data_IF_828500842635
#
_entry.id   IF_828500842635
#
_cell.length_a   1.000
_cell.length_b   1.000
_cell.length_c   1.000
_cell.angle_alpha   90.00
_cell.angle_beta   90.00
_cell.angle_gamma   90.00
#
_symmetry.space_group_name_H-M   'P 1'
#
loop_
_entity.id
_entity.type
_entity.pdbx_description
1 polymer ?
#
# COMPACT_ATOMS: atom_id res chain seq x y z
N UNK A 1 -31.59 38.72 -29.58
CA UNK A 1 -30.81 38.82 -28.98
C UNK A 1 -31.48 39.66 -27.47
N UNK A 2 -30.92 39.37 -26.43
CA UNK A 2 -31.52 40.20 -25.36
C UNK A 2 -30.65 41.21 -25.25
N UNK A 3 -31.25 42.33 -24.94
CA UNK A 3 -29.94 43.83 -24.40
C UNK A 3 -29.50 43.27 -23.98
N UNK A 4 -28.50 44.16 -23.86
CA UNK A 4 -27.32 44.62 -22.62
C UNK A 4 -27.81 44.24 -21.33
N UNK A 5 -28.26 45.18 -21.59
CA UNK A 5 -29.03 45.72 -19.62
C UNK A 5 -30.42 44.35 -19.57
N UNK A 6 -30.80 43.41 -19.80
CA UNK A 6 -31.67 42.73 -19.39
C UNK A 6 -30.81 41.49 -19.37
N UNK A 7 -29.18 41.57 -20.02
CA UNK A 7 -28.33 40.23 -19.30
C UNK A 7 -27.72 40.87 -18.36
N UNK A 8 -27.71 42.16 -17.76
CA UNK A 8 -26.86 42.51 -16.60
C UNK A 8 -27.78 42.19 -15.07
N UNK A 9 -29.28 42.57 -15.85
CA UNK A 9 -30.38 42.44 -14.49
C UNK A 9 -30.32 41.12 -14.25
N UNK A 10 -30.52 40.73 -15.71
CA UNK A 10 -30.74 38.64 -14.70
C UNK A 10 -29.46 38.21 -14.48
N UNK A 11 -28.04 38.67 -14.43
CA UNK A 11 -26.62 38.86 -14.08
C UNK A 11 -26.94 39.00 -12.01
N UNK A 12 -27.71 40.15 -11.64
CA UNK A 12 -27.42 40.47 -10.52
C UNK A 12 -28.76 40.11 -10.29
N UNK A 13 -29.92 39.81 -10.97
CA UNK A 13 -30.64 38.58 -9.84
C UNK A 13 -29.96 37.38 -9.81
N UNK A 14 -29.98 36.72 -10.36
CA UNK A 14 -28.49 35.54 -10.17
C UNK A 14 -28.04 35.14 -8.58
N UNK A 15 -26.87 36.83 -8.88
CA UNK A 15 -26.22 37.19 -7.56
C UNK A 15 -26.90 37.13 -6.43
N UNK A 16 -27.76 37.67 -6.34
CA UNK A 16 -28.86 38.32 -5.32
C UNK A 16 -29.15 36.50 -4.69
N UNK A 17 -29.98 35.55 -5.44
CA UNK A 17 -30.70 34.36 -5.28
C UNK A 17 -29.38 33.75 -4.75
N UNK A 18 -27.98 33.89 -5.15
CA UNK A 18 -27.09 32.86 -4.56
C UNK A 18 -26.53 33.81 -3.47
N UNK A 19 -26.66 34.64 -2.92
CA UNK A 19 -26.10 35.75 -1.98
C UNK A 19 -27.30 35.17 -0.64
N UNK A 20 -28.73 35.21 -0.84
CA UNK A 20 -29.13 34.32 -0.06
C UNK A 20 -28.82 33.01 -0.02
N UNK A 21 -28.88 32.25 -1.06
CA UNK A 21 -28.58 31.17 -0.08
C UNK A 21 -27.51 30.48 0.59
N UNK A 22 -26.14 31.56 -0.01
CA UNK A 22 -25.10 31.29 1.36
C UNK A 22 -25.52 31.74 2.73
N UNK A 23 -26.17 32.97 2.58
CA UNK A 23 -26.40 33.79 3.89
C UNK A 23 -27.50 32.40 4.79
N UNK A 24 -28.34 31.88 4.15
CA UNK A 24 -28.83 30.61 4.45
C UNK A 24 -28.06 29.39 5.12
N UNK A 25 -26.98 29.08 4.79
CA UNK A 25 -25.93 28.44 4.79
C UNK A 25 -25.00 28.73 6.15
N UNK A 26 -24.78 30.20 6.75
CA UNK A 26 -23.99 30.44 7.36
C UNK A 26 -25.09 30.68 9.05
N UNK A 27 -26.15 31.13 9.15
CA UNK A 27 -27.11 30.81 10.01
C UNK A 27 -27.18 29.42 10.47
N UNK A 28 -27.73 28.57 9.77
CA UNK A 28 -28.03 27.57 9.60
C UNK A 28 -26.34 27.14 11.03
N UNK A 29 -26.82 26.33 11.75
CA UNK A 29 -25.91 25.81 12.78
C UNK A 29 -25.78 24.51 12.44
N UNK A 30 -25.09 24.38 11.44
CA UNK A 30 -23.98 23.56 11.03
C UNK A 30 -22.84 23.55 11.82
N UNK A 31 -23.08 22.84 13.59
CA UNK A 31 -22.42 22.86 14.35
C UNK A 31 -20.80 23.05 13.49
N UNK A 32 -20.28 23.59 14.41
CA UNK A 32 -18.61 24.17 14.12
C UNK A 32 -17.82 22.81 13.92
N UNK A 33 -17.70 22.19 13.31
CA UNK A 33 -17.02 20.99 13.11
C UNK A 33 -15.95 21.25 13.56
N UNK A 34 -15.75 20.15 14.93
CA UNK A 34 -14.76 20.53 15.99
C UNK A 34 -13.57 20.62 15.42
N UNK A 35 -12.78 21.37 15.54
CA UNK A 35 -11.40 21.77 15.52
C UNK A 35 -10.99 20.35 15.52
N UNK A 36 -10.12 19.02 15.11
CA UNK A 36 -9.67 18.22 15.61
C UNK A 36 -8.09 18.37 15.96
N UNK A 37 -7.70 19.77 15.37
CA UNK A 37 -6.38 20.17 15.63
C UNK A 37 -6.23 20.49 17.21
N UNK A 38 -7.36 21.22 17.70
CA UNK A 38 -6.86 21.87 19.29
C UNK A 38 -8.04 20.89 20.06
N UNK A 39 -7.35 19.83 20.56
CA UNK A 39 -7.89 19.20 21.88
C UNK A 39 -7.78 20.06 23.26
N UNK A 40 -8.55 20.60 23.55
CA UNK A 40 -8.69 21.04 25.33
C UNK A 40 -8.86 19.83 26.06
N UNK A 41 -7.72 20.33 27.08
CA UNK A 41 -7.60 19.13 28.45
C UNK A 41 -8.89 18.91 29.04
N UNK A 42 -9.89 20.04 29.05
CA UNK A 42 -10.86 20.02 29.87
C UNK A 42 -11.96 19.09 28.98
N UNK A 43 -12.04 19.45 27.82
CA UNK A 43 -13.16 18.59 26.78
C UNK A 43 -12.99 17.25 26.75
N UNK A 44 -11.37 16.81 26.67
CA UNK A 44 -10.92 15.73 26.88
C UNK A 44 -11.12 14.79 27.92
N UNK A 45 -11.03 15.23 29.10
CA UNK A 45 -10.96 15.06 30.66
C UNK A 45 -12.82 14.23 30.52
N UNK A 46 -13.34 15.20 29.87
CA UNK A 46 -15.30 15.00 30.27
C UNK A 46 -15.78 14.00 29.21
N UNK A 47 -15.04 13.55 27.81
CA UNK A 47 -15.84 12.67 26.83
C UNK A 47 -14.77 11.34 27.71
N UNK A 48 -13.78 11.00 28.14
CA UNK A 48 -12.84 10.32 28.54
C UNK A 48 -13.87 9.74 29.85
N UNK A 49 -14.53 10.54 31.12
CA UNK A 49 -15.14 10.19 31.99
C UNK A 49 -17.30 9.80 31.08
N UNK A 50 -17.14 10.04 30.37
CA UNK A 50 -18.38 9.49 29.71
C UNK A 50 -18.41 8.18 28.58
N UNK A 51 -17.18 8.08 27.81
CA UNK A 51 -16.58 6.72 27.74
C UNK A 51 -16.17 5.71 28.76
N UNK A 52 -16.31 6.17 29.99
CA UNK A 52 -15.54 5.33 31.21
C UNK A 52 -16.98 4.05 31.19
N UNK A 53 -17.85 4.56 31.34
CA UNK A 53 -19.16 3.24 31.24
C UNK A 53 -19.34 2.11 30.33
N UNK A 54 -19.09 2.61 28.96
CA UNK A 54 -18.99 1.72 27.78
C UNK A 54 -17.59 1.04 28.14
N UNK A 55 -16.73 0.93 28.60
CA UNK A 55 -15.50 -0.36 28.96
C UNK A 55 -16.12 -1.45 29.41
N UNK A 56 -15.56 -1.97 28.96
CA UNK A 56 -16.19 -3.57 28.94
C UNK A 56 -17.31 -4.48 28.77
N UNK A 57 -18.21 -3.52 27.99
CA UNK A 57 -19.48 -3.19 27.25
C UNK A 57 -19.03 -3.32 25.33
N UNK A 58 -19.32 -4.57 25.35
CA UNK A 58 -18.70 -4.91 23.98
C UNK A 58 -20.23 -4.69 23.31
N UNK A 59 -20.02 -3.97 21.78
CA UNK A 59 -21.31 -3.95 21.30
C UNK A 59 -21.78 -5.21 20.47
N UNK A 60 -22.95 -5.48 20.58
CA UNK A 60 -23.20 -7.05 20.13
C UNK A 60 -22.95 -7.33 18.62
N UNK A 61 -22.74 -5.75 17.62
CA UNK A 61 -22.49 -5.60 16.72
C UNK A 61 -20.62 -5.80 15.94
N UNK A 62 -20.20 -5.99 17.33
CA UNK A 62 -18.38 -6.11 17.02
C UNK A 62 -18.02 -7.58 17.24
N UNK A 63 -17.00 -7.52 16.01
CA UNK A 63 -16.15 -8.76 16.14
C UNK A 63 -15.40 -8.33 17.65
N UNK A 64 -15.10 -9.46 18.20
CA UNK A 64 -14.17 -9.53 19.49
C UNK A 64 -12.72 -8.83 19.22
N UNK A 65 -11.92 -7.84 19.59
CA UNK A 65 -11.24 -7.35 19.12
C UNK A 65 -9.86 -8.01 19.81
N UNK A 66 -9.06 -8.08 18.47
CA UNK A 66 -7.74 -8.97 18.39
C UNK A 66 -6.78 -8.78 20.19
N UNK A 67 -6.43 -9.62 20.91
CA UNK A 67 -5.66 -8.58 22.19
C UNK A 67 -4.64 -8.07 21.86
N UNK A 68 -4.41 -6.95 22.07
CA UNK A 68 -3.42 -6.15 21.71
C UNK A 68 -2.10 -6.30 21.95
N UNK A 69 -1.89 -7.53 22.88
CA UNK A 69 -0.74 -8.22 22.82
C UNK A 69 -0.19 -9.28 22.37
N UNK A 70 -1.25 -10.16 21.17
CA UNK A 70 -0.96 -10.49 19.94
C UNK A 70 -0.80 -9.85 18.68
N UNK A 71 -1.23 -8.60 18.60
CA UNK A 71 -1.06 -7.50 17.55
C UNK A 71 0.17 -6.89 17.80
N UNK A 72 0.99 -6.93 18.86
CA UNK A 72 1.96 -6.12 19.06
C UNK A 72 3.13 -7.21 19.40
N UNK A 73 4.30 -7.45 17.96
CA UNK A 73 5.26 -7.88 18.18
C UNK A 73 5.90 -8.06 20.03
N UNK A 74 6.15 -8.83 20.88
CA UNK A 74 6.73 -9.18 21.90
C UNK A 74 7.99 -8.29 21.93
N UNK A 75 8.72 -7.70 22.82
CA UNK A 75 9.92 -7.32 22.99
C UNK A 75 10.51 -8.08 22.73
N UNK A 76 10.96 -8.62 21.36
CA UNK A 76 12.40 -9.98 21.36
C UNK A 76 13.44 -8.75 21.58
N UNK A 77 14.13 -9.61 22.36
CA UNK A 77 15.71 -8.89 22.48
C UNK A 77 16.17 -8.66 21.25
N UNK A 78 17.49 -7.49 21.15
CA UNK A 78 17.71 -7.28 19.86
C UNK A 78 18.59 -8.48 19.50
N UNK A 79 19.06 -9.00 18.61
CA UNK A 79 19.81 -10.20 18.17
C UNK A 79 21.49 -10.29 18.84
N UNK A 80 21.85 -8.84 18.39
CA UNK A 80 23.48 -8.84 19.26
C UNK A 80 23.38 -9.51 20.66
N UNK A 81 22.57 -8.79 21.32
CA UNK A 81 22.25 -9.59 22.76
C UNK A 81 22.07 -11.26 22.99
N UNK A 82 21.25 -12.01 21.79
CA UNK A 82 20.91 -12.87 21.95
C UNK A 82 21.80 -13.97 21.44
N UNK A 83 22.64 -13.83 20.25
CA UNK A 83 23.45 -14.33 19.43
C UNK A 83 25.20 -13.74 19.73
N UNK A 84 25.76 -12.71 20.45
CA UNK A 84 27.28 -12.75 20.54
C UNK A 84 27.57 -13.17 19.78
N UNK A 85 27.93 -14.52 20.34
CA UNK A 85 28.89 -14.94 18.91
C UNK A 85 28.70 -14.62 17.50
N UNK A 86 27.77 -14.70 16.62
CA UNK A 86 27.16 -14.33 15.42
C UNK A 86 27.19 -13.19 14.85
N UNK A 87 27.29 -11.77 16.12
CA UNK A 87 26.84 -10.22 16.16
C UNK A 87 29.43 -10.03 16.26
N UNK A 88 29.61 -9.33 14.98
CA UNK A 88 30.80 -8.70 14.81
C UNK A 88 29.90 -7.17 14.86
N UNK A 89 30.41 -6.81 15.65
CA UNK A 89 30.59 -5.19 15.74
C UNK A 89 32.06 -4.39 14.76
N UNK A 90 30.88 -3.53 13.59
CA UNK A 90 32.17 -2.77 12.84
C UNK A 90 32.66 -1.45 13.22
N UNK A 91 33.65 -0.99 13.73
CA UNK A 91 33.77 0.59 13.70
C UNK A 91 34.07 1.20 12.49
N UNK A 92 33.69 2.42 12.35
CA UNK A 92 34.92 2.97 11.08
C UNK A 92 35.96 3.22 11.73
N UNK A 93 36.32 3.19 12.82
CA UNK A 93 37.76 3.91 13.68
C UNK A 93 38.81 3.78 12.78
N UNK A 94 38.88 3.33 12.25
CA UNK A 94 40.27 2.53 11.23
C UNK A 94 40.08 3.43 10.54
N UNK A 95 38.84 4.01 9.70
CA UNK A 95 38.91 4.60 8.20
C UNK A 95 39.26 6.10 8.65
N UNK A 96 40.15 6.83 7.39
CA UNK A 96 40.39 8.04 7.43
C UNK A 96 39.37 8.66 6.64
N UNK A 97 39.32 10.08 7.17
CA UNK A 97 37.87 10.80 6.79
C UNK A 97 38.41 11.34 5.33
N UNK A 98 39.50 10.64 4.73
CA UNK A 98 39.95 10.93 2.99
C UNK A 98 39.21 9.63 2.72
N UNK A 99 38.94 8.57 3.21
CA UNK A 99 38.78 7.41 2.50
C UNK A 99 36.95 7.31 2.34
N UNK A 100 36.72 8.08 3.58
CA UNK A 100 35.25 8.36 3.74
C UNK A 100 34.88 9.06 2.46
N UNK A 101 35.09 10.15 1.58
CA UNK A 101 34.98 11.06 0.84
C UNK A 101 33.99 10.81 -0.08
N UNK A 102 33.11 11.36 -0.38
CA UNK A 102 31.79 11.32 -1.10
C UNK A 102 33.27 10.67 -2.89
N UNK A 103 33.96 11.38 -2.99
CA UNK A 103 34.61 10.99 -4.86
C UNK A 103 35.15 9.17 -3.94
N UNK A 104 35.78 9.26 -3.05
CA UNK A 104 36.35 7.76 -2.91
C UNK A 104 35.24 6.58 -2.26
N UNK A 105 33.82 7.43 -2.10
CA UNK A 105 32.57 6.18 -2.47
C UNK A 105 32.37 6.26 -3.65
N UNK A 106 32.40 7.28 -4.26
CA UNK A 106 31.53 6.94 -5.86
C UNK A 106 32.95 6.27 -7.11
N UNK A 107 34.19 6.64 -6.34
CA UNK A 107 34.71 5.74 -7.55
C UNK A 107 35.18 4.31 -7.11
N UNK A 108 35.07 3.93 -6.03
CA UNK A 108 34.63 2.67 -5.26
C UNK A 108 33.63 1.60 -5.56
N UNK A 109 32.74 2.51 -5.90
CA UNK A 109 31.12 1.99 -6.35
C UNK A 109 31.63 1.92 -7.74
N UNK A 110 31.82 2.60 -8.61
CA UNK A 110 32.25 2.49 -10.22
C UNK A 110 33.14 1.12 -10.33
N UNK A 111 34.15 1.12 -9.61
CA UNK A 111 35.10 -0.19 -9.61
C UNK A 111 34.29 -0.63 -9.18
N UNK A 112 33.42 -1.44 -8.13
CA UNK A 112 32.97 -2.88 -8.01
C UNK A 112 31.51 -2.89 -9.22
N UNK A 113 31.06 -2.17 -9.83
CA UNK A 113 30.23 -2.45 -11.07
C UNK A 113 31.14 -2.33 -12.12
N UNK A 114 32.33 -1.81 -12.30
CA UNK A 114 32.90 -2.97 -13.71
C UNK A 114 33.23 -3.82 -13.23
N UNK A 115 33.48 -4.29 -11.83
CA UNK A 115 33.94 -5.59 -11.45
C UNK A 115 32.93 -6.88 -11.67
N UNK A 116 31.62 -6.04 -11.29
CA UNK A 116 29.94 -6.82 -11.65
C UNK A 116 29.95 -7.15 -12.58
N UNK A 117 30.51 -6.14 -13.56
CA UNK A 117 29.95 -6.26 -15.14
C UNK A 117 31.08 -7.45 -16.02
N UNK A 118 31.94 -7.15 -15.42
CA UNK A 118 33.25 -8.20 -15.90
C UNK A 118 32.96 -9.81 -15.51
N UNK A 119 32.47 -9.74 -14.15
CA UNK A 119 32.00 -11.24 -13.53
C UNK A 119 31.05 -11.54 -14.83
N UNK A 120 29.84 -11.20 -14.50
CA UNK A 120 28.61 -11.09 -15.86
C UNK A 120 29.28 -11.43 -17.16
N UNK A 121 30.10 -10.87 -18.11
CA UNK A 121 30.31 -10.79 -19.22
C UNK A 121 31.12 -12.72 -19.22
N UNK A 122 32.06 -12.92 -18.09
CA UNK A 122 33.07 -13.94 -18.09
C UNK A 122 32.06 -14.93 -17.83
N UNK A 123 31.04 -14.86 -17.26
CA UNK A 123 30.04 -15.84 -16.62
C UNK A 123 29.13 -16.02 -17.89
N UNK A 124 29.40 -15.21 -18.65
CA UNK A 124 28.20 -15.24 -19.71
C UNK A 124 29.13 -16.02 -21.09
N UNK A 125 30.02 -15.61 -20.99
CA UNK A 125 31.61 -16.32 -22.07
C UNK A 125 31.56 -17.68 -21.51
N UNK A 126 31.19 -18.14 -20.16
CA UNK A 126 31.64 -19.36 -19.81
C UNK A 126 30.67 -20.45 -20.17
N UNK A 127 29.20 -19.73 -19.58
CA UNK A 127 27.95 -20.56 -20.33
C UNK A 127 27.90 -20.40 -21.91
N UNK A 128 28.40 -19.68 -22.79
CA UNK A 128 28.47 -20.00 -23.96
C UNK A 128 29.25 -21.14 -24.58
N UNK A 129 30.05 -21.14 -23.79
CA UNK A 129 31.90 -22.64 -24.24
C UNK A 129 31.47 -23.50 -23.21
N UNK A 130 30.40 -23.66 -22.21
CA UNK A 130 30.65 -25.25 -21.38
C UNK A 130 29.11 -25.49 -21.38
N UNK A 131 28.78 -27.00 -22.55
CA UNK A 131 27.80 -27.73 -22.13
C UNK A 131 26.72 -27.64 -22.86
N UNK A 132 26.83 -27.83 -24.30
CA UNK A 132 25.93 -29.10 -25.02
C UNK A 132 26.71 -30.45 -24.39
N UNK A 133 26.22 -30.86 -23.47
CA UNK A 133 26.65 -32.45 -23.27
C UNK A 133 25.56 -33.18 -24.24
N UNK A 134 26.65 -33.97 -25.18
CA UNK A 134 25.56 -34.71 -25.63
C UNK A 134 24.63 -35.83 -25.47
N UNK A 135 24.32 -35.53 -24.06
CA UNK A 135 23.29 -36.10 -23.89
C UNK A 135 22.07 -35.77 -23.57
N UNK A 136 22.10 -34.03 -23.93
CA UNK A 136 20.71 -33.60 -23.80
C UNK A 136 19.91 -33.30 -22.88
N UNK A 137 20.32 -33.36 -21.57
CA UNK A 137 20.06 -33.05 -20.13
C UNK A 137 19.87 -31.19 -19.76
N UNK A 138 18.72 -30.73 -20.28
CA UNK A 138 18.61 -29.57 -19.56
C UNK A 138 17.95 -29.52 -18.40
N UNK A 139 18.90 -28.80 -17.64
CA UNK A 139 18.40 -28.67 -15.51
C UNK A 139 17.97 -27.33 -15.93
N UNK A 140 16.67 -27.69 -15.51
CA UNK A 140 15.80 -26.67 -15.53
C UNK A 140 14.95 -26.06 -13.74
N UNK A 141 15.52 -25.18 -13.70
CA UNK A 141 15.84 -24.41 -12.32
C UNK A 141 14.53 -24.40 -11.61
N UNK A 142 14.38 -24.58 -10.38
CA UNK A 142 12.83 -25.20 -9.77
C UNK A 142 12.27 -23.85 -9.68
N UNK A 143 11.34 -23.72 -10.13
CA UNK A 143 10.24 -22.56 -9.97
C UNK A 143 9.46 -22.83 -8.89
N UNK A 144 9.44 -22.17 -7.93
CA UNK A 144 8.56 -22.43 -6.60
C UNK A 144 7.06 -21.87 -7.56
N UNK A 145 6.42 -22.91 -7.59
CA UNK A 145 4.91 -22.17 -7.62
C UNK A 145 4.05 -22.02 -6.46
N UNK A 146 4.49 -21.07 -5.69
CA UNK A 146 3.22 -20.57 -4.61
C UNK A 146 1.91 -20.60 -4.94
N UNK A 147 0.98 -21.72 -4.69
CA UNK A 147 -0.23 -21.35 -4.75
C UNK A 147 -1.24 -21.87 -5.92
N UNK A 148 -0.99 -23.59 -6.26
CA UNK A 148 -1.86 -24.08 -7.00
C UNK A 148 -2.78 -25.10 -6.40
N UNK A 149 -3.36 -24.62 -5.17
CA UNK A 149 -4.51 -24.98 -4.84
C UNK A 149 -6.04 -23.96 -5.31
N UNK A 150 -6.16 -23.65 -6.22
CA UNK A 150 -7.26 -23.17 -6.99
C UNK A 150 -7.01 -23.96 -8.04
N UNK A 151 -8.04 -24.54 -8.44
CA UNK A 151 -8.62 -25.28 -9.57
C UNK A 151 -9.24 -24.49 -10.54
N UNK A 152 -8.37 -24.05 -11.24
CA UNK A 152 -9.33 -22.97 -12.47
C UNK A 152 -10.19 -23.54 -12.99
N UNK A 153 -11.38 -24.03 -12.89
CA UNK A 153 -12.76 -24.17 -14.08
C UNK A 153 -12.54 -23.29 -14.87
N UNK A 154 -12.91 -24.00 -16.38
CA UNK A 154 -13.06 -22.66 -17.28
C UNK A 154 -14.14 -22.21 -17.37
N UNK A 155 -14.14 -21.53 -16.52
CA UNK A 155 -15.28 -20.07 -16.36
C UNK A 155 -14.46 -18.65 -17.38
N UNK A 156 -15.54 -18.66 -18.87
CA UNK A 156 -14.80 -17.35 -19.59
C UNK A 156 -14.78 -16.24 -18.72
N UNK A 157 -14.13 -15.90 -17.66
CA UNK A 157 -13.93 -14.76 -17.52
C UNK A 157 -13.68 -13.75 -18.43
N UNK A 158 -14.33 -12.41 -19.02
CA UNK A 158 -14.12 -11.15 -19.63
C UNK A 158 -13.00 -10.67 -19.55
N UNK A 159 -11.96 -10.63 -19.66
CA UNK A 159 -10.70 -9.75 -19.55
C UNK A 159 -11.21 -8.18 -19.57
N UNK A 160 -10.86 -7.58 -18.68
CA UNK A 160 -11.04 -6.03 -18.75
C UNK A 160 -10.48 -5.67 -20.04
N UNK A 161 -11.24 -4.95 -20.78
CA UNK A 161 -11.18 -4.43 -22.10
C UNK A 161 -10.96 -2.83 -21.57
N UNK A 162 -9.79 -2.56 -22.71
CA UNK A 162 -9.52 -1.06 -22.72
C UNK A 162 -9.74 -0.52 -23.86
N UNK A 163 -10.63 0.65 -24.03
CA UNK A 163 -11.40 1.59 -24.54
C UNK A 163 -11.36 2.86 -24.63
N UNK A 164 -10.69 3.54 -25.38
CA UNK A 164 -10.23 5.08 -25.46
C UNK A 164 -10.05 5.93 -24.53
N UNK A 165 -8.93 5.46 -23.61
CA UNK A 165 -8.35 5.86 -23.03
C UNK A 165 -8.70 5.28 -21.68
N UNK A 166 -9.54 4.30 -21.05
CA UNK A 166 -10.35 4.18 -19.76
C UNK A 166 -10.24 2.16 -20.33
N UNK A 167 -10.37 1.86 -18.68
CA UNK A 167 -10.17 0.41 -18.62
C UNK A 167 -11.69 -0.10 -18.37
N UNK A 168 -12.70 -1.08 -18.57
CA UNK A 168 -13.78 -1.35 -18.39
C UNK A 168 -13.90 -2.36 -17.98
N UNK A 169 -14.19 -2.78 -16.61
CA UNK A 169 -14.40 -3.77 -16.01
C UNK A 169 -15.87 -4.57 -16.02
N UNK A 170 -15.76 -5.87 -16.53
CA UNK A 170 -16.84 -6.67 -16.35
C UNK A 170 -18.14 -6.57 -15.28
N UNK A 171 -18.89 -6.73 -15.54
CA UNK A 171 -19.58 -6.28 -14.60
C UNK A 171 -19.76 -7.35 -13.70
N UNK A 172 -19.57 -7.32 -12.51
CA UNK A 172 -20.08 -8.32 -11.27
C UNK A 172 -21.01 -8.40 -10.71
N UNK A 173 -22.05 -8.94 -10.92
CA UNK A 173 -23.16 -9.28 -9.32
C UNK A 173 -22.41 -9.87 -8.42
N UNK A 174 -22.87 -9.42 -7.44
CA UNK A 174 -22.67 -9.69 -6.00
C UNK A 174 -23.66 -10.12 -5.21
N UNK A 175 -23.54 -11.49 -5.08
CA UNK A 175 -24.92 -12.07 -3.69
C UNK A 175 -25.45 -13.21 -4.83
N UNK A 176 -24.81 -13.71 -5.89
CA UNK A 176 -25.03 -15.03 -6.40
C UNK A 176 -24.88 -16.00 -5.85
N UNK A 177 -25.99 -17.34 -5.38
CA UNK A 177 -24.78 -18.58 -4.54
C UNK A 177 -24.34 -19.45 -6.01
N UNK A 178 -23.72 -19.72 -6.26
CA UNK A 178 -23.21 -21.09 -7.33
C UNK A 178 -24.28 -22.13 -7.26
N UNK A 179 -25.20 -22.59 -8.52
CA UNK A 179 -25.96 -23.25 -8.20
C UNK A 179 -24.64 -24.77 -7.96
N UNK A 180 -25.61 -25.58 -7.18
CA UNK A 180 -24.92 -27.00 -7.12
C UNK A 180 -25.26 -27.72 -8.33
N UNK A 181 -24.74 -28.30 -9.16
CA UNK A 181 -25.09 -29.20 -10.12
C UNK A 181 -24.27 -30.82 -9.51
N UNK A 182 -26.00 -31.53 -9.69
CA UNK A 182 -25.91 -32.91 -9.46
C UNK A 182 -25.56 -33.99 -10.39
N UNK A 183 -24.20 -34.07 -9.90
CA UNK A 183 -23.79 -35.10 -10.81
C UNK A 183 -24.77 -36.66 -10.53
N UNK A 184 -25.21 -36.95 -12.14
CA UNK A 184 -26.39 -38.33 -12.32
C UNK A 184 -25.02 -39.35 -12.20
N UNK A 185 -25.15 -40.20 -11.36
CA UNK A 185 -24.62 -41.51 -11.77
C UNK A 185 -24.71 -42.22 -12.75
#
# INVERSE_FOLDING_TARGET
>A
MSSFQDRQKSLFNHLKDAEEQYSFSKTNNAAEQPDYGVIDKRTYKKVKREMKQFRGRESIYKRPDANLRQCLRARSAPDYLKNPQKWQYYSLSDVTPEQLSDKTNTETALAFMREMEGREAEAMQEQETEVIDETGAVFKKPTFNVSKTIKKLPEEQKKPIFESNRIIMPEYVVGMSKKKINKIQ
#
